data_IF_646273683920
#
_entry.id   IF_646273683920
#
_cell.length_a   1.000
_cell.length_b   1.000
_cell.length_c   1.000
_cell.angle_alpha   90.00
_cell.angle_beta   90.00
_cell.angle_gamma   90.00
#
_symmetry.space_group_name_H-M   'P 1'
#
loop_
_entity.id
_entity.type
_entity.pdbx_description
1 polymer ?
#
# COMPACT_ATOMS: atom_id res chain seq x y z
N UNK A 1 42.42 -30.93 5.33
CA UNK A 1 42.05 -29.31 4.82
C UNK A 1 40.54 -28.89 5.08
N UNK A 2 39.69 -28.46 6.43
CA UNK A 2 40.62 -27.03 6.92
C UNK A 2 40.04 -26.18 6.47
N UNK A 3 38.79 -25.52 7.12
CA UNK A 3 37.82 -24.50 7.06
C UNK A 3 36.89 -23.94 7.68
N UNK A 4 37.21 -23.16 8.87
CA UNK A 4 36.50 -23.18 9.70
C UNK A 4 35.49 -21.99 9.19
N UNK A 5 34.61 -21.42 9.21
CA UNK A 5 33.68 -20.07 9.19
C UNK A 5 33.48 -19.87 10.29
N UNK A 6 33.90 -18.62 10.91
CA UNK A 6 33.38 -17.78 12.14
C UNK A 6 31.92 -17.34 12.17
N UNK A 7 31.69 -16.99 13.52
CA UNK A 7 30.04 -16.58 13.56
C UNK A 7 30.47 -15.07 13.62
N UNK A 8 29.95 -13.94 12.94
CA UNK A 8 29.53 -12.93 13.36
C UNK A 8 28.24 -12.31 13.94
N UNK A 9 28.13 -12.40 15.32
CA UNK A 9 27.23 -11.63 16.00
C UNK A 9 27.13 -10.56 15.95
N UNK A 10 25.90 -10.37 15.64
CA UNK A 10 25.91 -8.55 15.69
C UNK A 10 25.08 -8.14 16.86
N UNK A 11 25.89 -7.23 17.43
CA UNK A 11 25.75 -6.76 18.75
C UNK A 11 24.25 -5.88 18.69
N UNK A 12 23.10 -6.12 19.44
CA UNK A 12 21.80 -5.09 19.86
C UNK A 12 22.46 -3.85 20.81
N UNK A 13 22.30 -2.81 20.07
CA UNK A 13 22.47 -1.71 21.19
C UNK A 13 21.17 -1.05 21.78
N UNK A 14 21.48 -0.91 23.03
CA UNK A 14 20.16 -0.66 23.71
C UNK A 14 20.00 1.06 23.47
N UNK A 15 18.60 1.51 23.06
CA UNK A 15 18.69 2.67 22.99
C UNK A 15 18.84 3.75 25.26
N UNK A 16 19.36 4.55 24.88
CA UNK A 16 20.23 5.26 25.96
C UNK A 16 18.47 6.25 27.16
N UNK A 17 17.70 6.28 27.84
CA UNK A 17 16.68 6.93 28.24
C UNK A 17 17.46 8.99 28.23
N UNK A 18 16.74 9.55 28.26
CA UNK A 18 16.34 10.97 28.03
C UNK A 18 16.63 11.34 29.08
N UNK A 19 17.78 12.68 29.26
CA UNK A 19 18.07 13.27 29.98
C UNK A 19 17.11 14.07 31.38
N UNK A 20 16.59 14.02 32.94
CA UNK A 20 16.00 14.84 33.50
C UNK A 20 16.60 16.07 33.76
N UNK A 21 16.25 17.23 33.06
CA UNK A 21 16.74 18.32 33.65
C UNK A 21 15.65 19.03 34.73
N UNK A 22 16.73 19.33 36.54
CA UNK A 22 15.81 19.67 37.60
C UNK A 22 15.12 21.07 37.09
N UNK A 23 14.55 21.27 37.81
CA UNK A 23 13.03 22.78 38.03
C UNK A 23 13.89 23.29 38.84
N UNK A 24 14.41 24.40 39.01
CA UNK A 24 14.98 25.37 39.97
C UNK A 24 13.63 26.16 40.36
N UNK A 25 13.23 25.86 41.39
CA UNK A 25 12.19 26.80 42.23
C UNK A 25 12.85 27.69 42.70
N UNK A 26 12.43 29.08 42.12
CA UNK A 26 12.69 30.38 42.29
C UNK A 26 11.65 30.82 43.52
N UNK A 27 12.39 31.23 45.22
CA UNK A 27 11.85 31.15 46.45
C UNK A 27 11.36 32.58 45.76
N UNK A 28 10.23 32.68 46.36
CA UNK A 28 9.14 34.18 46.47
C UNK A 28 10.01 34.75 47.47
N UNK A 29 10.27 36.08 47.44
CA UNK A 29 10.45 36.91 48.63
C UNK A 29 9.27 37.77 48.57
N UNK A 30 9.25 37.44 49.88
CA UNK A 30 8.00 37.94 50.50
C UNK A 30 7.86 39.53 50.50
N UNK A 31 8.01 40.54 49.85
CA UNK A 31 7.90 41.98 50.69
C UNK A 31 7.08 41.90 51.65
N UNK A 32 7.73 42.90 52.63
CA UNK A 32 7.07 43.56 53.84
C UNK A 32 5.76 44.66 53.47
N UNK A 33 4.99 44.04 54.48
CA UNK A 33 3.39 45.21 54.22
C UNK A 33 3.89 46.51 54.40
N UNK A 34 4.97 46.67 54.99
CA UNK A 34 4.88 48.20 55.36
C UNK A 34 5.29 49.71 54.72
N UNK A 35 5.55 49.11 53.42
CA UNK A 35 5.50 49.95 52.84
C UNK A 35 4.96 50.10 51.35
N UNK A 36 3.45 49.62 51.59
CA UNK A 36 2.06 49.92 50.81
C UNK A 36 1.64 51.33 51.22
N UNK A 37 1.96 52.47 50.46
CA UNK A 37 1.33 53.32 50.22
C UNK A 37 0.76 53.45 49.12
N UNK A 38 -0.49 53.95 49.93
CA UNK A 38 -2.11 53.44 48.67
C UNK A 38 -1.98 55.16 48.01
N UNK A 39 -0.99 55.46 47.08
CA UNK A 39 -1.34 55.50 45.85
C UNK A 39 -2.03 55.77 45.23
N UNK A 40 -3.34 55.83 44.47
CA UNK A 40 -3.95 55.34 43.68
C UNK A 40 -3.37 55.67 42.23
N UNK A 41 -3.85 54.23 41.86
CA UNK A 41 -2.91 54.25 39.86
C UNK A 41 -3.46 55.51 39.54
N UNK A 42 -2.52 56.00 38.68
CA UNK A 42 -3.45 56.98 37.44
C UNK A 42 -4.49 56.27 36.59
N UNK A 43 -5.53 56.64 36.45
CA UNK A 43 -6.65 56.44 35.65
C UNK A 43 -6.27 55.81 34.59
N UNK A 44 -5.41 54.43 34.24
CA UNK A 44 -5.16 54.32 32.53
C UNK A 44 -6.66 54.61 31.66
N UNK A 45 -6.60 55.33 30.88
CA UNK A 45 -7.72 55.29 29.93
C UNK A 45 -7.45 54.55 29.16
N UNK A 46 -8.67 53.57 28.98
CA UNK A 46 -8.67 52.34 28.81
C UNK A 46 -8.47 52.92 26.50
N UNK A 47 -7.99 53.58 26.33
CA UNK A 47 -7.68 54.00 25.02
C UNK A 47 -6.67 53.37 24.16
N UNK A 48 -5.76 52.45 24.87
CA UNK A 48 -4.67 52.24 24.25
C UNK A 48 -5.02 50.72 24.16
N UNK A 49 -6.30 50.12 24.41
CA UNK A 49 -6.61 48.64 24.06
C UNK A 49 -7.23 48.01 22.20
N UNK A 50 -7.52 49.12 22.05
CA UNK A 50 -8.65 48.70 20.95
C UNK A 50 -7.43 48.95 19.72
N UNK A 51 -6.19 49.63 19.55
CA UNK A 51 -5.42 50.06 18.53
C UNK A 51 -4.47 48.71 18.97
N UNK A 52 -3.91 47.97 19.51
CA UNK A 52 -3.19 46.92 20.43
C UNK A 52 -4.41 45.54 19.38
N UNK A 53 -5.69 45.61 20.08
CA UNK A 53 -6.06 44.29 19.23
C UNK A 53 -6.40 44.35 17.99
N UNK A 54 -6.56 45.87 17.79
CA UNK A 54 -6.71 45.96 15.71
C UNK A 54 -5.48 45.52 14.76
N UNK A 55 -3.92 45.97 15.89
CA UNK A 55 -2.77 45.05 15.09
C UNK A 55 -2.75 43.97 15.11
N UNK A 56 -3.31 43.46 16.18
CA UNK A 56 -2.74 41.99 16.47
C UNK A 56 -3.89 41.36 15.26
N UNK A 57 -5.14 41.95 15.22
CA UNK A 57 -5.97 41.00 14.56
C UNK A 57 -5.31 41.26 12.78
N UNK A 58 -4.81 42.30 12.35
CA UNK A 58 -4.06 42.52 10.86
C UNK A 58 -3.23 41.85 11.14
N UNK A 59 -2.03 41.69 11.98
CA UNK A 59 -1.17 40.36 11.71
C UNK A 59 -1.81 38.92 11.69
N UNK A 60 -2.74 38.54 12.73
CA UNK A 60 -3.02 37.13 12.11
C UNK A 60 -3.89 37.20 10.78
N UNK A 61 -4.44 38.36 10.70
CA UNK A 61 -5.12 37.67 9.40
C UNK A 61 -3.85 37.87 8.04
N UNK A 62 -2.86 38.92 8.25
CA UNK A 62 -2.19 38.61 7.57
C UNK A 62 -1.37 37.39 6.73
N UNK A 63 -1.07 36.66 8.16
CA UNK A 63 -0.36 35.74 8.49
C UNK A 63 -1.15 34.76 8.03
N UNK A 64 -2.48 34.66 8.31
CA UNK A 64 -3.65 33.95 7.98
C UNK A 64 -3.70 33.88 6.24
N UNK A 65 -3.91 34.93 5.57
CA UNK A 65 -3.89 35.02 4.10
C UNK A 65 -2.49 34.27 3.77
N UNK A 66 -1.28 34.60 3.96
CA UNK A 66 0.26 33.97 3.48
C UNK A 66 0.00 32.42 3.85
N UNK A 67 -0.51 32.10 4.92
CA UNK A 67 -0.57 30.65 4.83
C UNK A 67 -1.75 29.77 3.98
N UNK A 68 -2.72 30.65 3.73
CA UNK A 68 -4.14 30.53 3.06
C UNK A 68 -3.29 30.41 1.20
N UNK A 69 -2.68 31.02 1.01
CA UNK A 69 -2.45 31.55 -0.15
C UNK A 69 -0.71 30.18 -0.48
N UNK A 70 0.18 29.80 0.57
CA UNK A 70 0.86 28.80 0.28
C UNK A 70 0.17 27.45 0.63
N UNK A 71 -0.98 27.34 0.81
CA UNK A 71 -1.59 25.87 1.30
C UNK A 71 -2.16 25.90 -0.43
N UNK A 72 -2.86 27.04 -0.89
CA UNK A 72 -3.46 26.68 -2.30
C UNK A 72 -2.69 26.82 -3.29
N UNK A 73 -1.18 27.16 -3.14
CA UNK A 73 -0.29 27.33 -4.10
C UNK A 73 0.16 25.77 -4.07
N UNK A 74 0.63 25.32 -2.60
CA UNK A 74 1.95 23.81 -2.74
C UNK A 74 0.25 22.21 -2.77
N UNK A 75 -1.10 23.26 -2.64
CA UNK A 75 -2.07 22.11 -3.09
C UNK A 75 -1.82 22.67 -4.64
N UNK A 76 -1.73 22.03 -5.73
CA UNK A 76 -1.40 22.68 -7.21
C UNK A 76 -3.30 22.27 -7.82
N UNK A 77 -4.01 23.82 -7.78
CA UNK A 77 -5.60 22.78 -8.20
C UNK A 77 -5.32 22.26 -9.09
N UNK A 78 -6.09 20.84 -8.77
CA UNK A 78 -6.15 19.87 -9.40
C UNK A 78 -7.10 20.49 -10.85
N UNK A 79 -6.13 21.30 -11.60
CA UNK A 79 -6.57 22.13 -13.02
C UNK A 79 -7.06 20.72 -13.60
N UNK A 80 -7.85 20.67 -13.88
CA UNK A 80 -8.81 19.24 -14.53
C UNK A 80 -7.94 18.53 -15.47
N UNK A 81 -7.99 16.99 -16.11
CA UNK A 81 -7.03 16.89 -16.68
C UNK A 81 -7.47 17.41 -18.42
N UNK A 82 -6.15 17.97 -19.19
CA UNK A 82 -6.21 18.09 -20.04
C UNK A 82 -7.05 17.49 -21.50
N UNK A 83 -7.86 18.06 -22.60
CA UNK A 83 -8.50 17.74 -22.94
C UNK A 83 -7.87 16.52 -24.09
N UNK A 84 -6.45 16.21 -23.94
CA UNK A 84 -5.87 14.96 -24.74
C UNK A 84 -5.92 13.93 -23.54
N UNK A 85 -5.35 14.45 -22.25
CA UNK A 85 -5.81 13.09 -21.17
C UNK A 85 -6.64 12.74 -21.15
N UNK A 86 -7.92 13.65 -21.20
CA UNK A 86 -9.46 13.10 -20.82
C UNK A 86 -10.09 11.87 -22.13
N UNK A 87 -9.68 12.21 -23.42
CA UNK A 87 -9.77 11.57 -24.27
C UNK A 87 -9.25 9.96 -24.04
N UNK A 88 -7.50 10.45 -23.36
CA UNK A 88 -7.22 8.63 -23.19
C UNK A 88 -7.65 7.93 -22.01
N UNK A 89 -8.22 8.89 -20.95
CA UNK A 89 -8.72 8.64 -19.80
C UNK A 89 -10.17 7.94 -20.68
N UNK A 90 -10.69 8.52 -21.15
CA UNK A 90 -11.98 7.94 -21.57
C UNK A 90 -11.76 6.69 -22.25
N UNK A 91 -10.48 6.49 -23.51
CA UNK A 91 -10.19 5.46 -24.20
C UNK A 91 -9.94 4.20 -23.05
N UNK A 92 -9.17 4.59 -22.24
CA UNK A 92 -8.75 3.60 -20.81
C UNK A 92 -10.03 2.94 -19.68
N UNK A 93 -11.22 4.13 -19.67
CA UNK A 93 -12.00 3.45 -19.08
C UNK A 93 -12.78 2.58 -19.52
N UNK A 94 -13.31 2.72 -21.22
CA UNK A 94 -13.91 1.17 -21.83
C UNK A 94 -13.23 0.64 -21.87
N UNK A 95 -12.08 0.61 -21.81
CA UNK A 95 -10.85 -1.04 -22.26
C UNK A 95 -11.21 -1.49 -20.41
N UNK A 96 -11.38 -0.97 -19.24
CA UNK A 96 -10.99 -0.94 -18.27
C UNK A 96 -12.53 -1.88 -17.78
N UNK A 97 -13.49 -0.97 -18.06
CA UNK A 97 -15.12 -1.69 -18.26
C UNK A 97 -15.34 -3.11 -18.77
N UNK A 98 -14.58 -3.32 -20.09
CA UNK A 98 -14.36 -4.70 -20.65
C UNK A 98 -13.19 -5.55 -19.89
N UNK A 99 -12.29 -5.44 -19.58
CA UNK A 99 -11.85 -6.07 -18.78
C UNK A 99 -11.88 -6.18 -17.58
N UNK A 100 -12.90 -5.67 -16.57
CA UNK A 100 -13.84 -5.89 -15.77
C UNK A 100 -14.69 -7.06 -15.83
N UNK A 101 -15.68 -6.67 -16.46
CA UNK A 101 -16.44 -7.73 -17.29
C UNK A 101 -15.83 -9.31 -17.13
N UNK A 102 -15.00 -9.37 -17.72
CA UNK A 102 -14.40 -10.90 -18.30
C UNK A 102 -13.29 -11.33 -16.86
N UNK A 103 -12.43 -10.17 -15.86
CA UNK A 103 -12.25 -10.85 -14.77
C UNK A 103 -13.40 -11.09 -13.58
N UNK A 104 -14.24 -10.45 -13.57
CA UNK A 104 -15.12 -10.42 -12.65
C UNK A 104 -16.26 -11.89 -13.17
N UNK A 105 -16.21 -12.06 -14.20
CA UNK A 105 -16.80 -13.66 -14.56
C UNK A 105 -15.93 -14.91 -14.86
N UNK A 106 -14.67 -14.44 -14.80
CA UNK A 106 -13.62 -15.78 -14.91
C UNK A 106 -13.14 -16.05 -13.77
N UNK A 107 -13.05 -17.26 -13.25
CA UNK A 107 -11.95 -18.18 -12.28
C UNK A 107 -10.72 -18.59 -13.24
N UNK A 108 -9.83 -17.75 -12.98
CA UNK A 108 -8.39 -17.80 -12.93
C UNK A 108 -8.11 -19.74 -12.83
N UNK A 109 -7.33 -19.77 -13.74
CA UNK A 109 -7.11 -21.48 -13.63
C UNK A 109 -5.40 -21.50 -13.69
N UNK A 110 -4.45 -22.48 -13.21
CA UNK A 110 -3.60 -22.55 -13.22
C UNK A 110 -2.65 -23.10 -14.19
N UNK A 111 -3.89 -23.58 -15.21
CA UNK A 111 -3.28 -24.35 -16.60
C UNK A 111 -3.36 -24.14 -17.52
N UNK A 112 -2.91 -22.37 -17.53
CA UNK A 112 -3.03 -21.82 -19.04
C UNK A 112 -3.42 -21.57 -20.26
N UNK A 113 -5.35 -21.96 -20.08
CA UNK A 113 -5.55 -21.94 -20.58
C UNK A 113 -5.78 -20.51 -21.48
N UNK A 114 -6.30 -20.34 -22.80
CA UNK A 114 -6.43 -19.53 -23.86
C UNK A 114 -7.38 -18.26 -23.35
N UNK A 115 -8.59 -18.67 -22.47
CA UNK A 115 -9.05 -17.57 -22.00
C UNK A 115 -8.10 -16.80 -21.16
N UNK A 116 -7.58 -17.76 -20.20
CA UNK A 116 -7.03 -16.71 -18.83
C UNK A 116 -5.73 -15.88 -19.67
N UNK A 117 -5.80 -16.67 -20.13
CA UNK A 117 -4.14 -15.87 -21.07
C UNK A 117 -4.97 -14.74 -21.73
N UNK A 118 -5.73 -14.35 -22.19
CA UNK A 118 -6.31 -13.40 -22.93
C UNK A 118 -6.57 -12.35 -22.19
N UNK A 119 -7.39 -13.10 -20.70
CA UNK A 119 -7.65 -12.09 -19.63
C UNK A 119 -6.22 -11.38 -18.91
N UNK A 120 -5.09 -12.22 -18.72
CA UNK A 120 -3.50 -11.73 -18.80
C UNK A 120 -3.38 -10.26 -19.56
N UNK A 121 -3.15 -10.69 -21.25
CA UNK A 121 -3.02 -9.47 -21.79
C UNK A 121 -3.79 -8.10 -21.69
N UNK A 122 -5.44 -8.47 -21.88
CA UNK A 122 -6.16 -7.46 -21.31
C UNK A 122 -5.96 -6.55 -20.05
N UNK A 123 -5.40 -7.29 -18.99
CA UNK A 123 -5.10 -6.66 -17.84
C UNK A 123 -4.04 -6.00 -17.74
N UNK A 124 -2.82 -6.28 -18.39
CA UNK A 124 -1.72 -5.57 -19.02
C UNK A 124 -1.86 -4.35 -19.91
N UNK A 125 -2.38 -4.90 -20.80
CA UNK A 125 -3.32 -3.56 -21.57
C UNK A 125 -4.14 -2.30 -20.71
N UNK A 126 -4.50 -2.50 -19.67
CA UNK A 126 -5.15 -1.92 -18.90
C UNK A 126 -4.41 -1.53 -18.01
N UNK A 127 -3.60 -1.97 -17.42
CA UNK A 127 -1.97 -1.49 -17.04
C UNK A 127 -1.46 -0.58 -17.03
N UNK A 128 -1.10 -1.00 -18.89
CA UNK A 128 -0.18 0.14 -19.64
C UNK A 128 -1.39 1.92 -19.50
N UNK A 129 -2.69 1.44 -19.90
CA UNK A 129 -3.43 2.26 -20.45
C UNK A 129 -3.46 3.55 -19.00
N UNK A 130 -3.58 2.87 -17.70
CA UNK A 130 -3.65 2.96 -16.40
C UNK A 130 -2.66 4.25 -15.95
N UNK A 131 -1.17 3.23 -16.69
CA UNK A 131 -0.17 4.42 -16.06
C UNK A 131 0.11 5.45 -16.85
N UNK A 132 -0.67 5.75 -18.01
CA UNK A 132 -0.58 6.84 -19.19
C UNK A 132 -1.51 8.01 -18.62
N UNK A 133 -2.58 7.70 -17.45
CA UNK A 133 -3.09 8.56 -17.14
C UNK A 133 -2.93 9.35 -15.76
N UNK A 134 -2.53 10.54 -15.73
CA UNK A 134 -1.78 11.18 -14.65
C UNK A 134 -2.71 11.95 -13.70
N UNK A 135 -4.27 12.27 -14.52
CA UNK A 135 -5.19 12.41 -13.95
C UNK A 135 -5.58 11.77 -12.92
N UNK A 136 -6.32 12.64 -11.62
CA UNK A 136 -6.49 12.21 -10.68
C UNK A 136 -7.70 11.89 -10.36
N UNK A 137 -9.08 12.00 -11.03
CA UNK A 137 -10.17 12.33 -11.70
C UNK A 137 -10.86 10.87 -11.37
N UNK A 138 -10.44 9.71 -12.17
CA UNK A 138 -10.35 8.44 -12.18
C UNK A 138 -10.64 7.80 -11.87
N UNK A 139 -11.88 7.30 -11.21
CA UNK A 139 -12.12 6.79 -10.03
C UNK A 139 -12.34 5.21 -10.84
N UNK A 140 -11.54 4.52 -10.05
CA UNK A 140 -11.16 3.16 -11.11
C UNK A 140 -12.13 1.83 -9.11
N UNK A 141 -12.74 0.63 -10.01
CA UNK A 141 -13.15 0.03 -8.87
C UNK A 141 -12.03 -0.60 -8.42
N UNK A 142 -12.17 -0.61 -6.72
CA UNK A 142 -10.87 -1.03 -6.17
C UNK A 142 -10.38 -2.08 -6.45
N UNK A 143 -10.92 -3.55 -6.83
CA UNK A 143 -10.76 -4.80 -6.81
C UNK A 143 -10.36 -5.16 -8.44
N UNK A 144 -10.33 -4.38 -9.34
CA UNK A 144 -10.08 -5.11 -10.59
C UNK A 144 -7.95 -5.37 -11.18
N UNK A 145 -7.85 -4.42 -10.11
CA UNK A 145 -6.08 -4.56 -10.23
C UNK A 145 -5.39 -5.50 -9.36
N UNK A 146 -6.15 -5.57 -8.41
CA UNK A 146 -5.78 -7.28 -7.54
C UNK A 146 -6.10 -8.31 -8.23
N UNK A 147 -7.18 -8.30 -8.85
CA UNK A 147 -7.71 -9.40 -9.81
C UNK A 147 -6.66 -9.72 -11.03
N UNK A 148 -6.51 -8.85 -11.63
CA UNK A 148 -5.21 -8.76 -12.63
C UNK A 148 -3.70 -9.26 -12.27
N UNK A 149 -3.82 -9.15 -10.70
CA UNK A 149 -2.39 -9.12 -10.85
C UNK A 149 -2.27 -11.03 -10.75
N UNK A 150 -3.32 -11.73 -10.05
CA UNK A 150 -3.54 -13.46 -10.29
C UNK A 150 -3.41 -13.80 -11.94
N UNK A 151 -4.27 -13.24 -12.52
CA UNK A 151 -4.13 -13.74 -14.07
C UNK A 151 -2.65 -13.64 -14.64
N UNK A 152 -2.07 -12.65 -14.01
CA UNK A 152 -0.56 -12.05 -14.63
C UNK A 152 0.41 -13.07 -14.15
N UNK A 153 -0.08 -12.90 -12.61
CA UNK A 153 0.62 -14.30 -12.44
C UNK A 153 0.89 -15.90 -12.95
N UNK A 154 -0.23 -16.38 -12.88
CA UNK A 154 -0.60 -17.65 -12.97
C UNK A 154 -0.52 -17.95 -14.86
N UNK A 155 -0.65 -16.88 -15.42
CA UNK A 155 -0.33 -17.18 -17.31
C UNK A 155 1.15 -16.20 -17.53
N UNK A 156 1.17 -15.77 -16.95
CA UNK A 156 2.80 -15.22 -17.56
C UNK A 156 3.91 -15.31 -16.47
N UNK A 157 4.10 -14.95 -15.39
CA UNK A 157 5.67 -15.51 -14.13
C UNK A 157 5.45 -16.70 -14.39
N UNK A 158 4.72 -17.43 -13.45
CA UNK A 158 4.52 -18.72 -13.06
C UNK A 158 4.45 -19.65 -14.74
N UNK A 159 4.78 -18.78 -15.90
CA UNK A 159 4.96 -19.99 -17.05
C UNK A 159 6.31 -21.09 -17.04
N UNK A 160 7.83 -20.31 -16.79
CA UNK A 160 8.31 -20.87 -17.09
C UNK A 160 8.92 -21.92 -15.56
N UNK A 161 7.77 -21.58 -14.64
CA UNK A 161 7.73 -22.46 -13.73
C UNK A 161 6.88 -23.87 -14.34
N UNK A 162 6.02 -23.78 -14.86
CA UNK A 162 5.11 -24.45 -15.09
C UNK A 162 5.50 -25.52 -16.26
N UNK A 163 6.28 -25.15 -17.44
CA UNK A 163 7.57 -25.54 -18.09
C UNK A 163 8.33 -26.69 -17.31
N UNK A 164 9.08 -26.13 -16.20
CA UNK A 164 9.97 -26.93 -15.39
C UNK A 164 8.74 -27.91 -14.77
N UNK A 165 7.72 -27.43 -14.31
CA UNK A 165 6.68 -28.71 -13.81
C UNK A 165 6.66 -29.35 -15.10
N UNK A 166 6.17 -29.52 -15.76
CA UNK A 166 6.23 -30.54 -17.18
C UNK A 166 7.12 -31.74 -17.48
N UNK A 167 8.16 -31.01 -16.99
CA UNK A 167 9.59 -31.55 -17.86
C UNK A 167 10.22 -32.17 -16.13
N UNK A 168 9.67 -31.89 -15.06
CA UNK A 168 10.24 -33.25 -13.90
C UNK A 168 9.05 -34.16 -13.69
N UNK A 169 9.85 -35.46 -14.06
CA UNK A 169 9.84 -36.88 -13.80
C UNK A 169 9.18 -37.27 -12.01
N UNK A 170 8.39 -37.93 -12.06
CA UNK A 170 7.98 -38.39 -10.58
C UNK A 170 7.16 -36.54 -10.10
N UNK A 171 6.18 -36.06 -10.24
CA UNK A 171 5.74 -35.43 -9.48
C UNK A 171 4.94 -35.62 -8.86
N UNK A 172 4.61 -35.17 -7.17
CA UNK A 172 3.63 -35.22 -6.46
C UNK A 172 2.32 -34.96 -6.93
N UNK A 173 1.45 -36.15 -6.32
CA UNK A 173 0.00 -36.02 -6.85
C UNK A 173 -0.51 -34.48 -6.64
N UNK A 174 -0.02 -34.04 -5.58
CA UNK A 174 -0.97 -32.69 -5.32
C UNK A 174 -0.24 -31.88 -6.41
N UNK A 175 1.21 -31.56 -6.86
CA UNK A 175 1.00 -30.58 -8.30
C UNK A 175 0.61 -31.12 -9.68
N UNK A 176 0.54 -33.02 -9.24
CA UNK A 176 -0.46 -33.22 -10.75
C UNK A 176 -1.68 -32.48 -11.18
N UNK A 177 -2.76 -32.47 -9.58
CA UNK A 177 -3.77 -32.01 -9.24
C UNK A 177 -3.48 -30.70 -9.29
N UNK A 178 -2.73 -29.54 -9.38
CA UNK A 178 -2.52 -28.06 -9.44
C UNK A 178 -2.49 -27.99 -10.70
N UNK A 179 -2.14 -28.78 -12.00
CA UNK A 179 -1.79 -28.33 -13.05
C UNK A 179 -3.01 -28.93 -14.42
N UNK A 180 -3.91 -29.66 -13.43
CA UNK A 180 -4.76 -30.14 -14.18
C UNK A 180 -6.20 -28.52 -14.42
N UNK A 181 -6.33 -28.69 -16.10
CA UNK A 181 -7.15 -28.22 -16.96
C UNK A 181 -8.44 -27.76 -15.70
N UNK A 182 -8.54 -26.16 -15.66
CA UNK A 182 -10.17 -25.48 -14.94
C UNK A 182 -9.52 -25.39 -13.41
N UNK A 183 -10.82 -24.93 -12.94
CA UNK A 183 -10.37 -24.34 -11.48
C UNK A 183 -10.22 -24.92 -10.62
N UNK A 184 -9.31 -25.12 -9.19
CA UNK A 184 -9.30 -26.21 -8.29
C UNK A 184 -10.22 -25.74 -7.07
N UNK A 185 -10.89 -26.63 -6.52
CA UNK A 185 -12.43 -26.51 -5.76
C UNK A 185 -11.44 -26.07 -4.49
N UNK A 186 -12.83 -25.60 -3.71
CA UNK A 186 -12.31 -25.38 -2.65
C UNK A 186 -11.51 -25.93 -1.15
N UNK A 187 -12.14 -27.50 -1.58
CA UNK A 187 -12.11 -28.72 -0.72
C UNK A 187 -10.41 -28.98 -1.26
N UNK A 188 -10.35 -29.21 -2.23
CA UNK A 188 -8.92 -29.87 -3.00
C UNK A 188 -7.82 -28.74 -2.58
N UNK A 189 -7.92 -27.49 -2.74
CA UNK A 189 -7.34 -25.95 -2.20
C UNK A 189 -6.50 -26.19 -1.03
N UNK A 190 -7.81 -26.74 -0.48
CA UNK A 190 -6.98 -26.65 1.33
C UNK A 190 -6.71 -27.93 1.52
N UNK A 191 -6.92 -29.12 1.31
CA UNK A 191 -6.29 -30.36 1.50
C UNK A 191 -4.98 -30.92 0.76
N UNK A 192 -4.53 -29.61 -0.13
CA UNK A 192 -2.92 -29.55 -0.63
C UNK A 192 -2.29 -28.14 -0.72
N UNK A 193 -2.97 -27.14 -0.17
CA UNK A 193 -2.58 -25.87 -0.14
C UNK A 193 -0.97 -26.25 0.10
N UNK A 194 -0.42 -26.62 1.80
CA UNK A 194 0.60 -26.80 1.96
C UNK A 194 1.87 -27.52 1.12
N UNK A 195 1.13 -28.49 0.53
CA UNK A 195 1.97 -29.24 -1.08
C UNK A 195 2.21 -28.29 -2.19
N UNK A 196 1.43 -27.74 -2.23
CA UNK A 196 1.42 -26.36 -3.53
C UNK A 196 2.96 -25.65 -3.19
N UNK A 197 2.34 -25.07 -1.78
CA UNK A 197 3.63 -24.10 -1.47
C UNK A 197 4.57 -24.58 -1.34
N UNK A 198 4.70 -26.23 -0.61
CA UNK A 198 6.34 -26.10 -0.71
C UNK A 198 6.88 -27.14 -2.06
N UNK A 199 6.22 -28.13 -2.44
CA UNK A 199 6.36 -28.63 -3.66
C UNK A 199 6.63 -27.85 -5.29
N UNK A 200 5.99 -26.66 -5.17
CA UNK A 200 6.03 -26.22 -6.40
C UNK A 200 7.07 -24.57 -6.37
N UNK A 201 7.18 -24.75 -4.85
CA UNK A 201 8.23 -23.67 -4.58
C UNK A 201 9.72 -24.26 -4.65
N UNK A 202 9.95 -25.59 -4.36
CA UNK A 202 11.46 -26.62 -4.82
C UNK A 202 11.60 -26.57 -5.93
N UNK A 203 10.21 -27.25 -7.13
CA UNK A 203 10.55 -27.55 -8.20
C UNK A 203 10.71 -25.73 -8.94
N UNK A 204 10.06 -25.04 -9.06
CA UNK A 204 10.65 -23.75 -9.33
C UNK A 204 11.72 -22.66 -8.85
N UNK A 205 12.34 -23.16 -7.66
CA UNK A 205 12.77 -22.38 -7.66
C UNK A 205 14.38 -22.19 -8.07
N UNK A 206 14.62 -20.83 -7.82
CA UNK A 206 15.64 -20.15 -9.11
C UNK A 206 16.33 -19.18 -7.86
N UNK A 207 16.56 -19.47 -6.91
CA UNK A 207 17.00 -18.98 -5.63
C UNK A 207 16.47 -17.62 -5.27
N UNK A 208 15.25 -17.15 -5.95
CA UNK A 208 14.41 -16.17 -5.43
C UNK A 208 13.38 -16.30 -4.33
N UNK A 209 13.73 -15.75 -3.08
CA UNK A 209 12.63 -15.63 -2.11
C UNK A 209 11.15 -14.99 -2.56
N UNK A 210 11.33 -14.25 -3.83
CA UNK A 210 10.71 -13.15 -3.78
C UNK A 210 9.15 -13.87 -4.62
N UNK A 211 9.61 -15.21 -5.56
CA UNK A 211 9.05 -16.18 -6.32
C UNK A 211 7.94 -16.78 -5.11
N UNK A 212 8.74 -17.62 -3.85
CA UNK A 212 7.97 -18.02 -3.34
C UNK A 212 6.92 -17.61 -2.58
N UNK A 213 7.28 -15.91 -2.06
CA UNK A 213 6.70 -14.90 -1.39
C UNK A 213 5.17 -15.02 -2.52
N UNK A 214 5.43 -14.60 -3.60
CA UNK A 214 4.02 -14.14 -4.54
C UNK A 214 3.45 -15.46 -4.98
N UNK A 215 3.98 -16.59 -4.68
CA UNK A 215 3.53 -17.91 -5.34
C UNK A 215 2.33 -17.81 -4.20
N UNK A 216 2.72 -18.06 -2.62
CA UNK A 216 1.67 -18.03 -1.44
C UNK A 216 0.64 -17.23 -1.58
N UNK A 217 1.13 -15.77 -1.67
CA UNK A 217 0.27 -14.38 -1.96
C UNK A 217 -1.50 -14.98 -2.82
N UNK A 218 -0.47 -15.38 -4.11
CA UNK A 218 -1.40 -15.35 -5.15
C UNK A 218 -2.22 -16.20 -5.19
N UNK A 219 -1.75 -17.69 -4.38
CA UNK A 219 -2.89 -18.92 -3.86
C UNK A 219 -3.84 -18.29 -2.95
N UNK A 220 -3.52 -17.59 -1.87
CA UNK A 220 -4.20 -17.23 -0.86
C UNK A 220 -5.36 -16.08 -1.57
N UNK A 221 -4.98 -15.26 -2.30
CA UNK A 221 -5.97 -14.38 -2.91
C UNK A 221 -6.79 -15.15 -3.91
N UNK A 222 -6.37 -16.07 -4.60
CA UNK A 222 -7.09 -17.75 -5.64
C UNK A 222 -8.15 -17.74 -4.44
N UNK A 223 -7.89 -18.24 -3.33
CA UNK A 223 -9.04 -18.71 -2.42
C UNK A 223 -9.68 -17.66 -2.33
N UNK A 224 -9.91 -16.40 -1.57
CA UNK A 224 -10.62 -15.64 -1.61
C UNK A 224 -11.50 -15.33 -2.77
N UNK A 225 -11.19 -15.24 -4.03
CA UNK A 225 -11.69 -15.05 -5.23
C UNK A 225 -12.85 -16.20 -5.53
N UNK A 226 -12.27 -17.28 -4.98
CA UNK A 226 -13.52 -18.56 -5.30
C UNK A 226 -14.30 -18.66 -3.71
N UNK A 227 -14.21 -17.74 -2.73
CA UNK A 227 -15.26 -17.86 -1.19
C UNK A 227 -13.90 -18.79 -0.70
N UNK A 228 -13.19 -19.00 -0.71
CA UNK A 228 -12.52 -20.23 0.18
C UNK A 228 -11.47 -19.34 1.37
N UNK A 229 -12.54 -20.02 2.30
CA UNK A 229 -11.57 -19.31 3.74
C UNK A 229 -10.06 -20.07 3.77
N UNK A 230 -9.17 -19.72 3.47
CA UNK A 230 -7.68 -20.64 3.75
C UNK A 230 -6.93 -20.35 5.29
N UNK A 231 -7.65 -19.22 5.88
CA UNK A 231 -6.40 -18.66 7.01
C UNK A 231 -7.00 -19.10 8.28
N UNK A 232 -8.77 -19.88 7.91
CA UNK A 232 -9.31 -20.03 9.51
C UNK A 232 -8.93 -21.57 10.13
N UNK A 233 -7.37 -21.40 10.74
CA UNK A 233 -7.01 -22.10 11.93
C UNK A 233 -8.30 -22.36 12.72
N UNK A 234 -9.27 -23.21 12.75
CA UNK A 234 -9.93 -24.03 13.69
C UNK A 234 -9.02 -24.19 15.05
#
# INVERSE_FOLDING_TARGET
MGGSRKKHKTKVVDPLPPPKTPKKCHRIQEIPESERSVSPPPGYSNQSCFSCYFVFFIFTFLVGLMVGINVFQCHPHHDGCSKAEQVVARHCAMKLERTRHMVETTIPDFSMTPIGRDIAEKCMDMEDCLSAVRCSDLRFPHRLPERCKIFKFFHIDFAACRDKIIETDNLPTCVKKFMVAGPVPCDVLKEHLECYKESIGKICDNESSVFHYFLKTHIEDYGDMIGCELNKTE
#
